data_IF_589903126140
#
_entry.id   IF_589903126140
#
_cell.length_a   1.000
_cell.length_b   1.000
_cell.length_c   1.000
_cell.angle_alpha   90.00
_cell.angle_beta   90.00
_cell.angle_gamma   90.00
#
_symmetry.space_group_name_H-M   'P 1'
#
loop_
_entity.id
_entity.type
_entity.pdbx_description
1 polymer ?
#
# COMPACT_ATOMS: atom_id res chain seq x y z
N UNK A 1 -3.55 -5.18 18.02
CA UNK A 1 -3.88 -4.58 16.73
C UNK A 1 -4.24 -5.26 15.48
N UNK A 2 -5.71 -4.64 15.60
CA UNK A 2 -6.50 -4.83 14.03
C UNK A 2 -6.72 -4.03 12.95
N UNK A 3 -5.47 -4.51 12.54
CA UNK A 3 -4.90 -3.59 11.17
C UNK A 3 -5.95 -3.69 10.29
N UNK A 4 -6.46 -2.96 9.30
CA UNK A 4 -7.50 -3.24 8.28
C UNK A 4 -6.91 -2.16 6.95
N UNK A 5 -7.64 -2.58 5.83
CA UNK A 5 -7.44 -1.26 4.58
C UNK A 5 -7.60 0.15 5.24
N UNK A 6 -6.63 0.74 4.26
CA UNK A 6 -7.18 2.27 5.01
C UNK A 6 -8.71 2.92 4.24
N UNK A 7 -8.90 1.95 3.22
CA UNK A 7 -10.26 2.47 2.01
C UNK A 7 -11.62 1.68 3.30
N UNK A 8 -11.31 0.66 4.20
CA UNK A 8 -12.44 0.68 4.66
C UNK A 8 -11.89 1.02 5.64
N UNK A 9 -11.23 1.29 6.04
CA UNK A 9 -11.18 2.21 7.81
C UNK A 9 -11.81 4.09 7.39
N UNK A 10 -11.58 4.31 6.41
CA UNK A 10 -12.09 5.64 6.36
C UNK A 10 -13.17 5.59 5.28
N UNK A 11 -13.87 4.59 4.90
CA UNK A 11 -15.24 4.91 4.41
C UNK A 11 -15.04 5.13 3.02
N UNK A 12 -13.34 5.54 2.23
CA UNK A 12 -13.35 5.75 1.10
C UNK A 12 -13.94 5.22 0.11
N UNK A 13 -14.15 3.96 0.13
CA UNK A 13 -14.30 2.71 -0.95
C UNK A 13 -13.21 2.90 -2.05
N UNK A 14 -13.78 2.95 -3.18
CA UNK A 14 -12.69 3.04 -4.17
C UNK A 14 -12.20 4.36 -5.15
N UNK A 15 -12.29 5.43 -4.06
CA UNK A 15 -11.95 6.68 -4.48
C UNK A 15 -12.83 7.66 -5.63
N UNK A 16 -13.77 6.94 -5.65
CA UNK A 16 -14.75 7.83 -7.12
C UNK A 16 -15.32 8.78 -6.64
N UNK A 17 -15.79 8.97 -5.35
CA UNK A 17 -16.30 10.52 -5.06
C UNK A 17 -15.41 11.62 -4.62
N UNK A 18 -15.35 12.85 -4.67
CA UNK A 18 -15.06 13.77 -4.22
C UNK A 18 -14.68 13.95 -2.91
N UNK A 19 -13.75 14.70 -2.14
CA UNK A 19 -13.74 14.42 -0.23
C UNK A 19 -15.19 14.79 0.26
N UNK A 20 -15.33 15.93 -0.01
CA UNK A 20 -16.69 16.55 0.62
C UNK A 20 -17.92 15.30 0.48
N UNK A 21 -17.96 15.23 -0.85
CA UNK A 21 -19.17 13.94 -1.33
C UNK A 21 -18.62 13.16 0.12
N UNK A 22 -17.68 12.02 0.16
CA UNK A 22 -17.14 10.95 1.05
C UNK A 22 -17.76 11.79 1.92
N UNK A 23 -16.99 12.66 2.74
CA UNK A 23 -17.24 13.14 3.97
C UNK A 23 -19.09 13.45 4.88
N UNK A 24 -19.70 13.77 3.44
CA UNK A 24 -21.65 13.32 3.18
C UNK A 24 -21.99 12.11 4.01
N UNK A 25 -21.41 11.19 2.88
CA UNK A 25 -21.82 9.68 3.29
C UNK A 25 -20.97 9.38 4.40
N UNK A 26 -19.65 9.59 4.98
CA UNK A 26 -19.70 9.28 6.04
C UNK A 26 -20.24 9.38 6.90
N UNK A 27 -20.87 10.79 6.90
CA UNK A 27 -21.80 11.18 8.20
C UNK A 27 -22.62 11.02 8.53
N UNK A 28 -23.53 10.86 6.65
CA UNK A 28 -24.92 10.59 6.96
C UNK A 28 -25.50 9.10 6.20
N UNK A 29 -24.97 8.01 5.89
CA UNK A 29 -24.52 6.82 5.68
C UNK A 29 -24.62 6.16 6.43
N UNK A 30 -25.37 5.00 6.51
CA UNK A 30 -25.63 4.27 7.55
C UNK A 30 -24.58 2.52 6.90
N UNK A 31 -24.54 2.81 5.75
CA UNK A 31 -23.28 1.75 5.46
C UNK A 31 -21.55 2.54 5.64
N UNK A 32 -21.81 3.81 5.83
CA UNK A 32 -20.23 4.32 6.06
C UNK A 32 -20.57 4.47 8.16
N UNK A 33 -21.41 3.87 8.87
CA UNK A 33 -21.37 4.47 10.18
C UNK A 33 -20.62 4.22 11.09
N UNK A 34 -20.07 2.64 10.66
CA UNK A 34 -18.99 2.25 11.25
C UNK A 34 -17.21 3.03 10.91
N UNK A 35 -17.12 3.86 9.88
CA UNK A 35 -16.03 4.68 9.21
C UNK A 35 -15.77 5.80 10.13
N UNK A 36 -17.34 6.47 10.51
CA UNK A 36 -17.31 7.85 11.18
C UNK A 36 -17.17 7.48 12.82
N UNK A 37 -17.69 6.27 13.43
CA UNK A 37 -16.85 6.11 14.58
C UNK A 37 -15.56 5.63 14.86
N UNK A 38 -14.98 5.20 13.67
CA UNK A 38 -13.34 4.57 13.75
C UNK A 38 -12.55 6.08 13.94
N UNK A 39 -13.26 6.50 13.02
CA UNK A 39 -12.42 8.27 12.17
C UNK A 39 -12.59 9.04 13.93
N UNK A 40 -13.67 9.02 14.58
CA UNK A 40 -14.06 9.68 15.75
C UNK A 40 -12.99 9.42 16.58
N UNK A 41 -12.95 8.19 17.28
CA UNK A 41 -12.29 7.42 18.19
C UNK A 41 -10.67 7.50 17.88
N UNK A 42 -10.18 7.69 16.82
CA UNK A 42 -8.76 7.08 16.22
C UNK A 42 -8.28 8.37 16.66
N UNK A 43 -7.22 8.47 17.77
CA UNK A 43 -5.72 9.42 18.34
C UNK A 43 -5.14 9.66 16.96
N UNK A 44 -4.28 8.13 16.90
CA UNK A 44 -3.25 8.15 15.97
C UNK A 44 -3.28 6.97 14.91
N UNK A 45 -3.12 7.20 13.58
CA UNK A 45 -3.19 6.70 12.60
C UNK A 45 -1.86 5.98 11.64
N UNK A 46 -1.87 4.78 11.85
CA UNK A 46 -0.48 4.54 11.37
C UNK A 46 -1.17 3.56 9.41
N UNK A 47 -0.32 4.64 8.64
CA UNK A 47 -0.57 4.01 7.21
C UNK A 47 1.03 3.46 6.75
N UNK A 48 1.26 2.33 6.85
CA UNK A 48 1.82 1.48 6.25
C UNK A 48 1.99 1.02 4.93
N UNK A 49 2.97 0.90 3.93
CA UNK A 49 3.12 1.37 2.74
C UNK A 49 2.57 2.51 1.75
N UNK A 50 2.84 3.60 2.40
CA UNK A 50 2.30 4.52 1.58
C UNK A 50 2.86 4.98 0.60
N UNK A 51 4.21 4.39 -0.39
CA UNK A 51 4.51 5.01 -1.30
C UNK A 51 3.27 4.52 -2.76
N UNK A 52 2.58 3.35 -2.05
CA UNK A 52 1.02 2.83 -3.25
C UNK A 52 -0.18 3.93 -3.00
N UNK A 53 0.08 5.14 -2.00
CA UNK A 53 -1.17 5.72 -1.39
C UNK A 53 -0.88 7.04 -2.85
N UNK A 54 -1.44 7.62 -3.28
CA UNK A 54 -1.81 8.75 -3.99
C UNK A 54 -1.59 10.14 -3.50
N UNK A 55 -1.12 11.13 -4.04
CA UNK A 55 -1.95 12.54 -3.31
C UNK A 55 -3.08 12.31 -3.05
N UNK A 56 -3.97 12.37 -4.69
CA UNK A 56 -5.61 12.21 -4.19
C UNK A 56 -6.37 11.68 -3.34
N UNK A 57 -5.92 10.76 -3.20
CA UNK A 57 -6.19 9.71 -2.09
C UNK A 57 -5.64 10.21 -0.51
N UNK A 58 -4.96 10.76 -0.47
CA UNK A 58 -4.63 11.04 1.00
C UNK A 58 -5.28 12.71 1.18
N UNK A 59 -5.70 13.60 0.04
CA UNK A 59 -5.87 14.11 0.18
C UNK A 59 -7.16 14.37 0.63
N UNK A 60 -8.51 13.31 0.06
CA UNK A 60 -9.54 13.00 0.39
C UNK A 60 -9.61 12.54 1.55
N UNK A 61 -8.67 11.46 2.11
CA UNK A 61 -8.68 11.38 3.70
C UNK A 61 -8.50 11.80 4.71
N UNK A 62 -7.46 13.24 4.20
CA UNK A 62 -7.08 14.18 5.10
C UNK A 62 -8.70 14.81 5.32
N UNK A 63 -9.78 15.14 4.66
CA UNK A 63 -10.99 15.80 4.13
C UNK A 63 -12.36 14.98 4.62
N UNK A 64 -11.75 13.83 5.25
CA UNK A 64 -13.08 13.00 5.69
C UNK A 64 -12.43 12.83 7.16
N UNK A 65 -11.39 12.48 7.17
CA UNK A 65 -11.06 13.03 9.08
C UNK A 65 -11.55 14.17 9.70
N UNK A 66 -11.77 15.25 8.75
CA UNK A 66 -12.00 16.44 9.84
C UNK A 66 -13.78 16.77 10.14
N UNK A 67 -14.02 15.19 9.66
CA UNK A 67 -15.54 14.91 10.60
C UNK A 67 -15.28 14.93 11.80
N UNK A 68 -14.14 14.41 12.47
CA UNK A 68 -13.38 14.65 14.19
C UNK A 68 -13.50 16.15 14.56
N UNK A 69 -13.03 17.12 13.44
CA UNK A 69 -12.32 18.58 14.02
C UNK A 69 -11.80 19.00 12.83
N UNK A 70 -13.46 20.17 12.12
CA UNK A 70 -13.16 21.01 10.64
C UNK A 70 -11.64 21.22 11.00
N UNK A 71 -11.37 22.21 11.89
CA UNK A 71 -10.73 23.16 12.11
C UNK A 71 -8.83 22.86 12.67
N UNK A 72 -8.55 21.43 12.31
CA UNK A 72 -7.76 20.65 12.29
C UNK A 72 -7.50 19.23 10.63
N UNK A 73 -5.94 19.82 10.53
CA UNK A 73 -5.66 18.36 9.56
C UNK A 73 -5.52 17.76 10.32
N UNK A 74 -6.46 16.20 9.32
CA UNK A 74 -6.52 15.28 9.66
C UNK A 74 -7.64 14.88 10.56
N UNK A 75 -8.80 16.00 11.09
CA UNK A 75 -9.40 15.94 12.46
C UNK A 75 -8.40 16.27 13.50
N UNK A 76 -7.32 16.27 13.59
CA UNK A 76 -6.55 16.43 15.03
C UNK A 76 -6.05 14.78 14.90
N UNK A 77 -6.34 13.89 14.10
CA UNK A 77 -5.30 12.54 14.39
C UNK A 77 -4.26 13.12 14.00
N UNK A 78 -3.12 12.17 15.17
CA UNK A 78 -1.99 11.93 14.83
C UNK A 78 -1.28 11.14 13.40
N UNK A 79 -0.90 11.59 12.83
CA UNK A 79 -0.72 10.99 11.22
C UNK A 79 0.88 10.75 11.49
N UNK A 80 0.90 8.88 11.42
CA UNK A 80 2.44 8.45 10.75
C UNK A 80 2.15 7.60 9.75
N UNK A 81 3.12 8.21 8.99
CA UNK A 81 3.08 7.22 7.42
C UNK A 81 4.69 6.31 7.55
N UNK A 82 4.34 5.10 6.97
CA UNK A 82 5.45 4.14 6.79
C UNK A 82 5.60 3.82 5.06
N UNK A 83 6.79 3.85 4.66
CA UNK A 83 6.76 2.68 3.35
C UNK A 83 8.26 3.33 2.82
N UNK A 84 8.46 3.27 1.39
CA UNK A 84 9.96 3.05 0.77
C UNK A 84 9.18 3.73 -0.58
N UNK A 85 9.71 4.75 -1.08
CA UNK A 85 8.84 5.71 -2.61
C UNK A 85 10.07 5.15 -3.59
N UNK A 86 11.25 4.06 -3.25
CA UNK A 86 12.09 2.89 -4.54
C UNK A 86 11.18 1.89 -4.78
N UNK A 87 10.10 1.35 -3.92
CA UNK A 87 9.21 0.49 -4.11
C UNK A 87 7.81 0.97 -5.29
N UNK A 88 6.95 0.11 -4.86
CA UNK A 88 5.69 0.28 -6.29
C UNK A 88 4.75 1.71 -5.97
N UNK A 89 5.23 2.22 -6.92
CA UNK A 89 4.57 3.89 -7.07
C UNK A 89 2.65 3.39 -6.85
N UNK A 90 1.99 4.71 -7.13
CA UNK A 90 0.53 4.40 -6.72
C UNK A 90 0.11 4.25 -8.04
N UNK A 91 -1.18 3.48 -8.18
CA UNK A 91 -1.70 3.02 -9.49
C UNK A 91 -2.37 4.26 -10.01
N UNK A 92 -2.26 5.08 -11.20
CA UNK A 92 -3.45 5.95 -11.74
C UNK A 92 -4.28 5.30 -11.80
N UNK A 93 -5.54 6.13 -11.31
CA UNK A 93 -6.99 6.26 -11.52
C UNK A 93 -7.86 6.78 -12.32
N UNK A 94 -6.88 7.20 -13.48
CA UNK A 94 -7.82 8.42 -14.26
C UNK A 94 -9.43 8.18 -14.62
N UNK A 95 -10.10 7.13 -14.36
CA UNK A 95 -11.28 7.34 -14.66
C UNK A 95 -12.08 8.12 -13.47
N UNK A 96 -11.24 8.18 -12.04
CA UNK A 96 -11.71 9.29 -11.10
C UNK A 96 -10.93 10.46 -10.85
N UNK A 97 -10.60 10.62 -12.04
CA UNK A 97 -9.29 11.85 -12.18
C UNK A 97 -8.18 11.89 -11.11
N UNK A 98 -7.75 10.80 -10.43
CA UNK A 98 -6.24 10.04 -10.14
C UNK A 98 -5.12 10.18 -10.75
N UNK A 99 -4.35 10.52 -10.91
CA UNK A 99 -2.86 10.76 -11.75
C UNK A 99 -2.42 9.73 -11.44
N UNK A 100 -2.14 9.68 -10.31
CA UNK A 100 -1.21 9.11 -9.54
C UNK A 100 0.34 9.33 -8.83
N UNK A 101 -0.09 10.89 -8.42
CA UNK A 101 1.46 11.74 -8.06
C UNK A 101 1.36 10.95 -6.81
N UNK A 102 2.16 10.79 -6.28
CA UNK A 102 2.88 10.98 -4.92
C UNK A 102 2.28 11.35 -3.87
N UNK A 103 1.98 10.58 -2.75
CA UNK A 103 1.35 11.16 -1.64
C UNK A 103 2.43 12.30 -0.66
N UNK A 104 3.45 12.66 -0.80
CA UNK A 104 4.22 13.31 -0.51
C UNK A 104 4.63 14.82 -1.12
N UNK A 105 3.75 14.80 -2.11
CA UNK A 105 3.49 16.02 -2.98
C UNK A 105 2.08 17.10 -2.54
N UNK A 106 1.49 16.23 -1.44
CA UNK A 106 0.30 17.16 -0.82
C UNK A 106 0.71 18.02 0.04
N UNK A 107 -0.06 18.90 0.31
CA UNK A 107 0.11 19.80 1.32
C UNK A 107 0.01 19.95 2.81
N UNK A 108 -0.56 18.45 3.05
CA UNK A 108 -0.95 17.52 4.14
C UNK A 108 0.10 16.59 4.45
N UNK A 109 1.03 16.54 3.97
CA UNK A 109 2.37 15.54 4.20
C UNK A 109 2.88 15.95 5.54
N UNK A 110 3.31 15.24 6.17
CA UNK A 110 4.42 15.43 7.46
C UNK A 110 5.93 16.06 7.39
N UNK A 111 5.46 16.86 7.73
CA UNK A 111 6.87 17.68 8.33
C UNK A 111 8.23 16.81 8.71
N UNK A 112 7.82 15.65 9.44
CA UNK A 112 9.16 15.46 10.00
C UNK A 112 9.60 13.74 9.23
N UNK A 113 10.51 13.50 9.14
CA UNK A 113 11.17 12.36 8.58
C UNK A 113 12.13 11.71 9.15
N UNK A 114 11.72 10.68 9.48
CA UNK A 114 13.19 9.40 10.05
C UNK A 114 13.17 8.13 8.86
N UNK A 115 14.40 8.32 8.65
CA UNK A 115 15.10 7.27 7.75
C UNK A 115 15.82 5.52 8.85
N UNK A 116 15.31 4.68 8.33
CA UNK A 116 16.04 4.13 8.83
C UNK A 116 16.50 3.01 7.78
N UNK A 117 18.05 2.97 8.11
CA UNK A 117 19.32 2.56 7.32
C UNK A 117 19.31 1.15 7.08
N UNK A 118 19.13 0.74 8.73
CA UNK A 118 19.52 -0.70 8.82
C UNK A 118 19.01 -1.89 8.20
N UNK A 119 18.78 -2.97 7.26
CA UNK A 119 18.52 -3.55 7.41
C UNK A 119 18.01 -4.73 8.09
N UNK A 120 17.07 -5.18 8.95
CA UNK A 120 16.91 -6.22 9.64
C UNK A 120 16.65 -7.84 9.07
N UNK A 121 15.24 -7.56 7.84
CA UNK A 121 14.75 -8.84 7.35
C UNK A 121 15.49 -10.19 6.63
N UNK A 122 16.92 -9.42 6.11
CA UNK A 122 18.02 -10.08 5.34
C UNK A 122 19.06 -9.99 5.92
N UNK A 123 19.82 -10.76 5.82
CA UNK A 123 21.55 -11.54 6.52
C UNK A 123 21.88 -11.62 5.22
N UNK A 124 21.57 -11.96 3.95
CA UNK A 124 22.15 -12.15 2.70
C UNK A 124 22.53 -10.65 2.17
N UNK A 125 24.33 -10.45 2.36
CA UNK A 125 24.20 -8.99 1.90
C UNK A 125 24.76 -8.59 0.48
N UNK A 126 25.36 -10.02 -0.36
CA UNK A 126 24.43 -9.87 -1.65
C UNK A 126 23.41 -8.98 -2.55
N UNK A 127 22.70 -10.09 -1.83
CA UNK A 127 21.24 -9.94 -2.06
C UNK A 127 20.53 -8.66 -1.51
N UNK A 128 21.38 -8.08 -0.59
CA UNK A 128 20.87 -6.43 0.12
C UNK A 128 21.28 -5.51 -0.94
N UNK A 129 22.92 -5.87 -1.40
CA UNK A 129 23.61 -5.13 -2.40
C UNK A 129 22.61 -5.14 -3.71
N UNK A 130 22.57 -6.09 -4.17
CA UNK A 130 21.82 -5.98 -5.08
C UNK A 130 20.69 -5.46 -5.49
N UNK A 131 19.41 -5.83 -4.02
CA UNK A 131 18.02 -4.75 -4.51
C UNK A 131 18.46 -3.41 -4.00
N UNK A 132 19.54 -2.86 -3.44
CA UNK A 132 19.64 -1.74 -3.52
C UNK A 132 20.35 -1.09 -4.47
N UNK A 133 21.10 -1.83 -5.37
CA UNK A 133 21.60 -1.16 -7.26
C UNK A 133 20.53 -1.05 -7.40
N UNK A 134 19.25 -2.23 -8.05
CA UNK A 134 18.30 -2.05 -8.45
C UNK A 134 17.40 -0.89 -7.89
N UNK A 135 17.13 -0.82 -6.58
CA UNK A 135 15.90 0.30 -6.73
C UNK A 135 16.62 1.83 -6.99
N UNK A 136 18.11 2.01 -7.28
CA UNK A 136 18.77 3.41 -7.18
C UNK A 136 18.77 3.00 -9.18
N UNK A 137 18.55 2.14 -9.39
CA UNK A 137 19.14 2.40 -11.14
C UNK A 137 20.11 2.02 -11.27
N UNK A 138 21.05 1.34 -10.69
CA UNK A 138 22.58 1.74 -10.46
C UNK A 138 22.82 0.12 -10.77
N UNK A 139 22.60 -0.68 -11.11
CA UNK A 139 22.94 -2.12 -11.97
C UNK A 139 24.40 -2.38 -12.22
N UNK A 140 25.17 -3.36 -11.74
CA UNK A 140 26.75 -3.60 -12.28
C UNK A 140 26.21 -5.17 -12.94
N UNK A 141 27.77 -5.20 -13.99
CA UNK A 141 27.92 -6.64 -13.86
C UNK A 141 27.50 -7.75 -12.95
N UNK A 142 28.19 -7.78 -11.35
CA UNK A 142 27.61 -8.24 -10.34
C UNK A 142 26.65 -8.53 -9.57
N UNK A 143 25.76 -7.72 -9.73
CA UNK A 143 24.32 -7.21 -9.93
C UNK A 143 23.22 -8.31 -10.71
N UNK A 144 24.05 -8.10 -12.12
CA UNK A 144 23.05 -8.58 -13.30
C UNK A 144 23.96 -10.26 -12.89
N UNK A 145 24.61 -11.07 -12.75
CA UNK A 145 25.16 -12.07 -12.69
C UNK A 145 24.54 -12.75 -11.31
N UNK A 146 24.15 -12.21 -10.43
CA UNK A 146 23.52 -12.42 -9.15
C UNK A 146 21.79 -13.19 -9.92
N UNK A 147 21.34 -11.50 -10.40
CA UNK A 147 20.14 -12.21 -10.33
C UNK A 147 19.67 -12.98 -11.24
N UNK A 148 20.67 -13.26 -12.48
CA UNK A 148 20.69 -14.36 -13.56
C UNK A 148 20.57 -15.98 -13.11
N UNK A 149 21.80 -15.78 -11.34
CA UNK A 149 22.20 -17.44 -10.67
C UNK A 149 20.85 -17.62 -9.79
N UNK A 150 19.56 -16.37 -9.68
CA UNK A 150 18.77 -16.78 -8.98
C UNK A 150 17.48 -17.27 -9.82
N UNK A 151 17.69 -17.89 -10.97
CA UNK A 151 16.48 -18.58 -12.16
C UNK A 151 17.06 -19.54 -11.92
N UNK A 152 16.98 -20.69 -11.04
CA UNK A 152 17.33 -22.23 -10.58
C UNK A 152 15.54 -22.84 -10.72
N UNK A 153 16.06 -24.14 -10.91
CA UNK A 153 14.94 -24.63 -10.43
C UNK A 153 14.92 -24.66 -8.97
N UNK A 154 13.60 -24.84 -7.93
CA UNK A 154 13.22 -24.79 -6.65
C UNK A 154 13.84 -25.91 -5.95
N UNK A 155 14.07 -26.47 -5.49
CA UNK A 155 14.43 -27.68 -4.51
C UNK A 155 13.03 -27.55 -4.20
N UNK A 156 12.42 -28.56 -4.20
CA UNK A 156 11.23 -29.17 -4.27
C UNK A 156 10.78 -29.31 -2.85
N UNK A 157 9.71 -28.90 -1.85
CA UNK A 157 9.23 -29.24 -0.92
C UNK A 157 8.92 -28.59 0.34
N UNK A 158 8.89 -26.83 -0.10
CA UNK A 158 8.49 -26.18 0.68
C UNK A 158 7.05 -25.28 0.14
N UNK A 159 6.25 -25.14 0.99
CA UNK A 159 5.09 -24.25 0.92
C UNK A 159 5.66 -22.76 0.40
N UNK A 160 5.69 -22.59 -1.16
CA UNK A 160 6.44 -21.98 -1.99
C UNK A 160 5.08 -20.71 -1.87
N UNK A 161 5.09 -19.48 -1.61
CA UNK A 161 4.05 -18.25 -2.42
C UNK A 161 4.74 -18.28 -3.61
N UNK A 162 3.88 -18.17 -4.96
CA UNK A 162 4.70 -17.41 -6.24
C UNK A 162 3.66 -16.24 -6.42
N UNK A 163 4.43 -15.28 -7.06
CA UNK A 163 4.14 -14.07 -7.13
C UNK A 163 3.80 -13.68 -8.73
N UNK A 164 2.95 -13.22 -9.52
CA UNK A 164 2.61 -13.16 -10.81
C UNK A 164 2.51 -11.67 -11.01
N UNK A 165 2.82 -10.79 -12.11
CA UNK A 165 2.24 -9.73 -11.95
C UNK A 165 1.00 -9.05 -12.47
N UNK A 166 0.18 -10.28 -12.47
CA UNK A 166 -1.39 -10.00 -12.84
C UNK A 166 -2.30 -10.91 -12.53
N UNK A 167 -3.42 -10.30 -11.81
CA UNK A 167 -4.23 -11.39 -11.24
C UNK A 167 -4.98 -12.80 -11.85
N UNK A 168 -4.86 -12.60 -13.28
CA UNK A 168 -5.42 -13.44 -14.10
C UNK A 168 -4.30 -14.60 -14.13
N UNK A 169 -3.14 -14.13 -14.08
CA UNK A 169 -1.81 -15.36 -13.82
C UNK A 169 -2.31 -15.92 -12.83
N UNK A 170 -2.54 -15.13 -11.49
CA UNK A 170 -2.92 -16.00 -10.28
C UNK A 170 -4.01 -16.48 -10.18
N UNK A 171 -5.33 -16.26 -11.02
CA UNK A 171 -6.32 -17.02 -11.18
C UNK A 171 -6.37 -18.29 -11.64
N UNK A 172 -5.34 -18.23 -12.82
CA UNK A 172 -5.29 -19.50 -13.50
C UNK A 172 -3.72 -20.45 -12.82
N UNK A 173 -3.35 -19.80 -12.12
CA UNK A 173 -2.39 -20.75 -11.63
C UNK A 173 -3.05 -21.63 -10.28
N UNK A 174 -3.95 -20.70 -9.45
CA UNK A 174 -4.86 -21.45 -8.30
C UNK A 174 -5.49 -22.11 -9.07
N UNK A 175 -6.42 -22.00 -9.93
CA UNK A 175 -7.28 -23.06 -10.58
C UNK A 175 -6.72 -24.43 -10.79
N UNK A 176 -5.29 -24.46 -11.60
CA UNK A 176 -4.57 -25.49 -12.31
C UNK A 176 -4.23 -26.28 -11.05
N UNK A 177 -3.82 -25.71 -9.75
CA UNK A 177 -3.45 -25.95 -8.59
C UNK A 177 -4.89 -26.71 -7.89
N UNK A 178 -6.18 -26.06 -7.97
CA UNK A 178 -7.46 -26.86 -7.39
C UNK A 178 -8.12 -27.78 -8.01
N UNK A 179 -7.48 -27.51 -9.69
CA UNK A 179 -7.84 -29.26 -10.18
C UNK A 179 -7.09 -30.38 -10.27
N UNK A 180 -5.89 -29.99 -9.61
CA UNK A 180 -4.84 -30.90 -9.64
C UNK A 180 -4.80 -31.91 -8.11
N UNK A 181 -5.42 -31.11 -7.26
CA UNK A 181 -5.95 -31.75 -5.88
C UNK A 181 -7.43 -32.46 -5.77
N UNK A 182 -8.41 -32.39 -7.21
CA UNK A 182 -8.97 -33.17 -6.86
C UNK A 182 -9.18 -34.68 -8.05
N UNK A 183 -7.98 -34.44 -8.97
CA UNK A 183 -7.85 -35.60 -9.35
C UNK A 183 -7.25 -37.09 -8.74
N UNK A 184 -7.14 -36.99 -7.38
CA UNK A 184 -6.21 -37.20 -5.94
C UNK A 184 -7.03 -37.56 -5.21
N UNK A 185 -8.62 -37.80 -5.08
CA UNK A 185 -9.87 -38.38 -4.62
C UNK A 185 -10.01 -39.56 -5.60
#
# INVERSE_FOLDING_TARGET
MNAMTIHRWSGIGDGRYTGQKLQQLVCHDDQCAGAKERIISTEMLIIDEISMMSRNMLDKLETVCRIRNISAAFGGIQLIVVGDFLQLPPVKNTRYGDLGEYAFTSSYWPNHSVFLDKVVRQDNETLIKCIRSLSLGEVNFEDNSFIHSLSRPLLTNHDIVYLFATNVLVDMFNRDCVLSMEGNL
#
